data_IF_704258239747
#
_entry.id   IF_704258239747
#
_cell.length_a   1.000
_cell.length_b   1.000
_cell.length_c   1.000
_cell.angle_alpha   90.00
_cell.angle_beta   90.00
_cell.angle_gamma   90.00
#
_symmetry.space_group_name_H-M   'P 1'
#
loop_
_entity.id
_entity.type
_entity.pdbx_description
1 polymer ?
#
# COMPACT_ATOMS: atom_id res chain seq x y z
N UNK A 1 23.65 -26.33 2.06
CA UNK A 1 22.71 -27.05 2.89
C UNK A 1 21.85 -26.53 3.87
N UNK A 2 21.88 -25.03 4.21
CA UNK A 2 21.37 -24.11 4.81
C UNK A 2 20.07 -23.22 4.42
N UNK A 3 19.69 -23.36 3.21
CA UNK A 3 18.61 -22.91 2.68
C UNK A 3 17.34 -23.18 2.99
N UNK A 4 17.07 -24.33 3.72
CA UNK A 4 16.10 -24.79 4.00
C UNK A 4 15.50 -24.49 5.54
N UNK A 5 16.20 -24.09 5.97
CA UNK A 5 16.06 -23.64 7.43
C UNK A 5 15.61 -22.18 8.17
N UNK A 6 15.23 -21.22 7.15
CA UNK A 6 14.12 -20.29 7.73
C UNK A 6 13.23 -19.79 7.34
N UNK A 7 12.09 -19.49 7.85
CA UNK A 7 10.53 -19.69 7.68
C UNK A 7 10.37 -18.18 6.72
N UNK A 8 9.28 -18.56 5.72
CA UNK A 8 9.56 -17.39 4.70
C UNK A 8 9.11 -15.94 5.70
N UNK A 9 8.49 -15.59 6.88
CA UNK A 9 8.53 -14.59 7.63
C UNK A 9 9.52 -13.98 8.12
N UNK A 10 10.94 -14.94 8.65
CA UNK A 10 11.84 -14.36 9.07
C UNK A 10 12.61 -14.10 7.90
N UNK A 11 12.75 -14.49 6.93
CA UNK A 11 13.05 -13.83 5.70
C UNK A 11 12.96 -12.72 4.87
N UNK A 12 11.49 -12.42 5.15
CA UNK A 12 10.29 -11.32 4.49
C UNK A 12 10.78 -10.24 5.89
N UNK A 13 10.90 -10.29 7.27
CA UNK A 13 11.44 -9.50 8.09
C UNK A 13 13.02 -8.78 7.48
N UNK A 14 13.73 -9.96 7.67
CA UNK A 14 15.25 -9.27 7.32
C UNK A 14 15.24 -8.51 5.81
N UNK A 15 15.02 -8.82 4.82
CA UNK A 15 14.90 -8.26 3.50
C UNK A 15 13.83 -6.30 4.55
N UNK A 16 12.90 -6.40 4.89
CA UNK A 16 12.28 -5.13 5.21
C UNK A 16 13.84 -4.75 6.22
N UNK A 17 14.58 -5.07 6.87
CA UNK A 17 15.80 -4.46 7.57
C UNK A 17 16.74 -4.50 6.50
N UNK A 18 17.19 -5.11 5.61
CA UNK A 18 18.02 -5.04 4.92
C UNK A 18 18.01 -3.44 3.85
N UNK A 19 16.72 -3.58 3.81
CA UNK A 19 16.40 -2.07 3.24
C UNK A 19 16.21 -0.75 4.26
N UNK A 20 16.26 -0.95 5.13
CA UNK A 20 16.66 0.13 6.51
C UNK A 20 17.75 0.68 6.16
N UNK A 21 18.55 -0.48 6.22
CA UNK A 21 19.97 -0.20 6.39
C UNK A 21 21.02 -0.23 5.40
N UNK A 22 20.15 -0.46 3.97
CA UNK A 22 21.39 0.10 3.05
C UNK A 22 21.50 1.31 2.39
N UNK A 23 22.71 1.30 2.04
CA UNK A 23 22.95 2.61 1.34
C UNK A 23 24.25 2.46 0.13
N UNK A 24 24.31 2.97 -0.69
CA UNK A 24 25.26 3.08 -1.89
C UNK A 24 26.58 3.86 -1.36
N UNK A 25 27.46 3.23 -1.52
CA UNK A 25 28.94 3.92 -1.23
C UNK A 25 29.07 5.12 -2.41
N UNK A 26 29.63 6.63 -2.55
CA UNK A 26 29.90 7.51 -3.50
C UNK A 26 31.05 7.10 -3.57
N UNK A 27 31.50 7.25 -4.77
CA UNK A 27 32.62 6.67 -5.05
C UNK A 27 33.39 8.42 -5.37
N UNK A 28 34.42 8.75 -4.96
CA UNK A 28 34.96 9.71 -5.55
C UNK A 28 36.55 9.55 -5.98
N UNK A 29 36.75 10.22 -7.32
CA UNK A 29 37.44 9.95 -7.78
C UNK A 29 38.45 10.50 -7.66
N UNK A 30 39.71 9.93 -7.09
CA UNK A 30 41.36 10.59 -5.93
C UNK A 30 42.51 10.34 -7.39
N UNK A 31 42.92 11.81 -7.55
CA UNK A 31 43.57 11.69 -8.34
C UNK A 31 45.22 11.38 -8.22
N UNK A 32 45.11 11.37 -6.60
CA UNK A 32 46.49 10.95 -6.14
C UNK A 32 46.74 9.57 -5.74
N UNK A 33 47.72 8.45 -6.23
CA UNK A 33 48.27 7.26 -6.47
C UNK A 33 48.37 6.78 -4.85
N UNK A 34 48.89 7.66 -4.01
CA UNK A 34 48.95 7.01 -2.05
C UNK A 34 47.44 7.07 -1.66
N UNK A 35 46.33 7.80 -2.26
CA UNK A 35 45.12 7.59 -1.48
C UNK A 35 44.55 6.58 -1.15
N UNK A 36 44.34 6.16 0.10
CA UNK A 36 43.52 5.18 0.69
C UNK A 36 42.04 5.45 1.04
N UNK A 37 41.55 6.73 0.26
CA UNK A 37 40.28 7.24 0.16
C UNK A 37 39.53 6.05 0.17
N UNK A 38 39.05 5.66 0.83
CA UNK A 38 37.67 4.83 0.94
C UNK A 38 36.30 5.83 0.62
N UNK A 39 35.24 5.36 0.23
CA UNK A 39 34.03 6.42 0.34
C UNK A 39 33.38 6.95 1.74
N UNK A 40 33.75 8.25 1.52
CA UNK A 40 33.10 9.09 2.79
C UNK A 40 31.96 9.18 3.17
N UNK A 41 31.20 8.98 2.20
CA UNK A 41 29.80 9.17 2.07
C UNK A 41 28.71 8.07 1.38
N UNK A 42 27.95 8.18 1.67
CA UNK A 42 26.24 6.96 1.41
C UNK A 42 25.29 8.20 1.10
N UNK A 43 24.67 7.39 -0.10
CA UNK A 43 23.71 7.59 -0.59
C UNK A 43 22.52 6.58 -0.27
N UNK A 44 21.63 6.81 1.06
CA UNK A 44 20.87 6.14 1.11
C UNK A 44 19.64 5.54 0.38
N UNK A 45 18.98 6.71 -0.76
CA UNK A 45 17.88 6.28 -1.32
C UNK A 45 18.37 5.76 -2.25
N UNK A 46 19.54 6.23 -3.31
CA UNK A 46 20.36 5.04 -4.00
C UNK A 46 20.51 4.04 -3.83
N UNK A 47 21.21 2.99 -2.92
CA UNK A 47 21.20 2.31 -1.93
C UNK A 47 19.62 1.36 -2.06
N UNK A 48 18.90 1.83 -1.43
CA UNK A 48 17.55 1.54 -1.30
C UNK A 48 16.58 0.92 -2.98
N UNK A 49 16.89 2.14 -3.35
CA UNK A 49 16.39 2.19 -5.13
C UNK A 49 17.06 0.46 -5.80
N UNK A 50 18.47 0.57 -5.52
CA UNK A 50 18.97 -0.59 -5.81
C UNK A 50 18.54 -1.97 -5.62
N UNK A 51 18.70 -1.91 -4.39
CA UNK A 51 18.83 -2.96 -3.54
C UNK A 51 16.35 -3.43 -3.62
N UNK A 52 15.69 -2.54 -3.69
CA UNK A 52 14.46 -2.94 -3.85
C UNK A 52 14.60 -3.36 -5.76
N UNK A 53 14.94 -2.92 -6.05
CA UNK A 53 14.97 -3.10 -7.76
C UNK A 53 15.57 -4.81 -7.81
N UNK A 54 16.44 -5.18 -7.53
CA UNK A 54 17.09 -6.06 -7.29
C UNK A 54 16.76 -7.70 -6.57
N UNK A 55 15.91 -6.76 -5.39
CA UNK A 55 15.30 -8.32 -4.47
C UNK A 55 14.18 -8.12 -5.02
N UNK A 56 13.44 -7.35 -5.94
CA UNK A 56 12.25 -7.87 -6.37
C UNK A 56 12.09 -8.68 -7.86
N UNK A 57 13.07 -8.92 -8.33
CA UNK A 57 13.11 -9.87 -8.97
C UNK A 57 12.61 -11.12 -8.92
N UNK A 58 13.13 -11.53 -7.59
CA UNK A 58 13.46 -12.86 -6.98
C UNK A 58 11.82 -13.22 -6.12
N UNK A 59 11.33 -12.01 -5.32
CA UNK A 59 9.90 -11.80 -4.80
C UNK A 59 8.80 -11.99 -5.54
N UNK A 60 8.65 -11.52 -6.81
CA UNK A 60 7.96 -11.72 -8.11
C UNK A 60 7.54 -13.01 -8.61
N UNK A 61 8.88 -13.76 -8.29
CA UNK A 61 8.58 -14.99 -8.39
C UNK A 61 8.27 -16.21 -7.79
N UNK A 62 7.95 -15.95 -6.21
CA UNK A 62 8.13 -16.56 -4.70
C UNK A 62 6.47 -16.71 -4.78
N UNK A 63 6.13 -18.22 -4.85
CA UNK A 63 5.20 -18.13 -4.21
C UNK A 63 3.64 -17.46 -5.09
N UNK A 64 2.43 -17.01 -4.48
CA UNK A 64 1.82 -15.82 -4.67
C UNK A 64 2.46 -14.73 -5.70
N UNK A 65 3.54 -14.51 -5.29
CA UNK A 65 4.37 -13.66 -5.89
C UNK A 65 4.30 -11.71 -4.78
N UNK A 66 5.22 -11.41 -4.51
CA UNK A 66 5.50 -10.44 -3.53
C UNK A 66 6.48 -9.45 -4.24
N UNK A 67 6.25 -7.97 -3.33
CA UNK A 67 7.20 -7.15 -3.77
C UNK A 67 7.55 -6.21 -2.01
N UNK A 68 8.83 -5.69 -2.51
CA UNK A 68 9.54 -4.75 -1.67
C UNK A 68 8.86 -3.02 -1.93
N UNK A 69 7.88 -2.68 -1.36
CA UNK A 69 7.35 -1.42 -1.68
C UNK A 69 8.38 -0.22 -1.32
N UNK A 70 7.95 1.09 -1.56
CA UNK A 70 9.01 2.60 -1.32
C UNK A 70 8.84 2.34 0.05
N UNK A 71 8.21 1.88 0.85
CA UNK A 71 8.26 2.41 2.75
C UNK A 71 9.11 0.93 2.99
N UNK A 72 9.74 0.12 2.08
CA UNK A 72 10.19 -0.74 2.92
C UNK A 72 9.41 -1.74 3.22
N UNK A 73 8.33 -2.31 3.08
CA UNK A 73 7.65 -3.20 3.66
C UNK A 73 7.53 -4.35 2.44
N UNK A 74 7.19 -5.68 2.55
CA UNK A 74 7.27 -6.71 1.74
C UNK A 74 5.30 -6.95 1.90
N UNK A 75 5.14 -6.59 0.46
CA UNK A 75 3.96 -6.56 -0.13
C UNK A 75 3.18 -7.79 -0.73
N UNK A 76 2.10 -8.16 -0.60
CA UNK A 76 1.84 -9.09 -1.54
C UNK A 76 1.12 -8.96 -2.92
N UNK A 77 1.42 -9.09 -3.71
CA UNK A 77 1.22 -8.27 -5.47
C UNK A 77 -0.38 -8.63 -5.19
N UNK A 78 -0.81 -7.76 -5.82
CA UNK A 78 -2.54 -7.76 -5.95
C UNK A 78 -3.04 -8.76 -7.40
N UNK A 79 -3.78 -9.04 -7.50
CA UNK A 79 -4.95 -9.99 -8.57
C UNK A 79 -3.79 -8.81 -9.55
N UNK A 80 -3.50 -9.39 -10.88
CA UNK A 80 -3.01 -8.84 -12.24
C UNK A 80 -4.32 -7.83 -12.48
N UNK A 81 -5.56 -8.03 -12.16
CA UNK A 81 -6.62 -7.16 -12.94
C UNK A 81 -6.94 -6.45 -12.28
N UNK A 82 -6.05 -6.08 -10.65
CA UNK A 82 -6.50 -5.45 -9.44
C UNK A 82 -5.08 -4.28 -9.33
N UNK A 83 -4.01 -4.96 -10.01
CA UNK A 83 -2.00 -4.08 -9.44
C UNK A 83 -2.69 -3.39 -10.47
N UNK A 84 -3.31 -2.56 -11.28
CA UNK A 84 -3.27 -0.78 -12.08
C UNK A 84 -3.57 -0.47 -10.90
N UNK A 85 -4.95 -0.46 -10.15
CA UNK A 85 -5.78 -0.43 -9.05
C UNK A 85 -5.26 0.32 -7.64
N UNK A 86 -4.06 -0.69 -7.55
CA UNK A 86 -3.10 -0.45 -5.76
C UNK A 86 -2.15 0.20 -6.19
N UNK A 87 -1.88 0.55 -7.65
CA UNK A 87 -0.24 1.48 -8.01
C UNK A 87 -0.94 2.21 -8.48
N UNK A 88 -1.91 3.22 -8.71
CA UNK A 88 -2.58 4.05 -9.11
C UNK A 88 -2.18 5.39 -8.00
N UNK A 89 -1.07 6.30 -8.51
CA UNK A 89 -1.16 7.30 -7.36
C UNK A 89 -2.65 8.32 -7.97
N UNK A 90 -2.91 8.50 -7.46
CA UNK A 90 -3.77 9.59 -7.10
C UNK A 90 -3.56 10.95 -6.43
N UNK A 91 -2.85 11.74 -7.83
CA UNK A 91 -2.50 13.12 -7.27
C UNK A 91 -3.22 13.97 -7.40
N UNK A 92 -3.58 14.48 -6.62
CA UNK A 92 -4.40 15.72 -6.42
C UNK A 92 -3.63 16.96 -5.24
N UNK A 93 -2.88 17.48 -6.05
CA UNK A 93 -2.52 18.92 -5.55
C UNK A 93 -3.19 19.28 -3.69
N UNK A 94 -4.10 19.28 -3.75
CA UNK A 94 -4.96 19.25 -2.88
C UNK A 94 -5.15 18.46 -1.59
N UNK A 95 -5.01 17.20 -1.54
CA UNK A 95 -5.37 16.17 -0.93
C UNK A 95 -4.13 15.07 -0.18
N UNK A 96 -2.88 16.17 -0.05
CA UNK A 96 -1.67 14.52 0.03
C UNK A 96 -2.34 14.34 1.55
N UNK A 97 -3.35 14.61 2.27
CA UNK A 97 -3.67 13.35 3.34
C UNK A 97 -4.64 12.48 3.28
N UNK A 98 -5.16 12.63 2.44
CA UNK A 98 -5.73 11.73 1.48
C UNK A 98 -4.94 10.44 0.50
N UNK A 99 -4.01 11.17 -0.02
CA UNK A 99 -3.58 9.92 -1.07
C UNK A 99 -2.24 9.02 0.53
N UNK A 100 -2.05 9.76 1.23
CA UNK A 100 -1.15 9.25 2.59
C UNK A 100 -1.75 8.25 2.99
N UNK A 101 -3.11 8.57 3.42
CA UNK A 101 -4.10 7.44 3.88
C UNK A 101 -4.20 6.46 3.37
N UNK A 102 -4.43 6.65 1.90
CA UNK A 102 -4.88 5.41 0.98
C UNK A 102 -3.94 4.20 0.86
N UNK A 103 -2.30 4.95 0.61
CA UNK A 103 -1.23 4.67 0.62
C UNK A 103 -1.04 3.70 1.90
N UNK A 104 -1.35 4.23 3.01
CA UNK A 104 -1.03 3.13 3.99
C UNK A 104 -1.82 2.21 4.21
N UNK A 105 -3.27 2.51 3.97
CA UNK A 105 -4.24 1.88 4.40
C UNK A 105 -3.83 0.22 2.93
N UNK A 106 -3.49 0.79 1.81
CA UNK A 106 -2.88 -0.40 0.71
C UNK A 106 -1.72 -1.30 1.38
N UNK A 107 -0.65 -0.19 2.21
CA UNK A 107 0.04 -0.92 2.44
C UNK A 107 -0.17 -2.21 3.69
N UNK A 108 -1.21 -1.74 4.80
CA UNK A 108 -1.19 -2.56 5.65
C UNK A 108 -2.15 -3.81 5.67
N UNK A 109 -3.07 -3.54 4.00
CA UNK A 109 -4.05 -4.77 3.77
C UNK A 109 -2.86 -5.87 3.42
N UNK A 110 -2.08 -4.80 2.25
CA UNK A 110 -1.35 -6.11 1.44
C UNK A 110 0.11 -6.60 2.15
N UNK A 111 0.40 -5.85 3.63
CA UNK A 111 2.07 -6.32 3.94
C UNK A 111 1.44 -8.12 4.57
N UNK A 112 2.66 -8.80 4.13
CA UNK A 112 3.10 -10.46 4.38
C UNK A 112 2.78 -10.99 5.28
N UNK A 113 2.70 -10.30 6.55
CA UNK A 113 2.41 -10.41 7.56
C UNK A 113 1.21 -9.56 8.80
N UNK A 114 0.32 -8.87 7.52
CA UNK A 114 -0.84 -8.92 7.40
C UNK A 114 -2.30 -9.31 7.94
N UNK A 115 -2.78 -9.36 9.63
CA UNK A 115 -3.26 -10.10 10.49
C UNK A 115 -4.66 -9.66 10.36
N UNK A 116 -5.69 -10.48 10.02
CA UNK A 116 -7.41 -9.63 10.08
C UNK A 116 -7.71 -8.65 10.80
N UNK A 117 -6.78 -8.29 11.87
CA UNK A 117 -7.41 -6.91 12.35
C UNK A 117 -6.59 -6.10 11.51
N UNK A 118 -5.92 -6.15 11.02
CA UNK A 118 -4.84 -5.04 9.97
C UNK A 118 -5.89 -4.69 9.08
N UNK A 119 -6.25 -5.94 8.19
CA UNK A 119 -7.22 -5.86 7.01
C UNK A 119 -8.26 -5.31 7.44
N UNK A 120 -9.03 -5.38 8.69
CA UNK A 120 -10.16 -4.50 9.21
C UNK A 120 -9.98 -2.99 9.08
N UNK A 121 -8.64 -2.82 9.91
CA UNK A 121 -8.87 -1.59 9.93
C UNK A 121 -7.91 -0.47 8.71
N UNK A 122 -7.21 -1.42 7.60
CA UNK A 122 -7.11 -0.94 6.42
C UNK A 122 -9.07 -1.18 5.47
N UNK A 123 -9.33 -1.45 5.50
CA UNK A 123 -10.85 -1.48 4.80
C UNK A 123 -11.47 -0.23 5.45
N UNK A 124 -11.36 -0.06 7.21
CA UNK A 124 -11.93 1.03 8.08
C UNK A 124 -11.37 2.35 7.41
N UNK A 125 -10.12 2.17 7.17
CA UNK A 125 -9.43 3.71 6.96
C UNK A 125 -9.92 4.23 5.19
N UNK A 126 -10.36 3.13 4.63
CA UNK A 126 -10.24 3.71 3.21
C UNK A 126 -12.29 4.12 3.33
N UNK A 127 -12.83 3.41 4.25
CA UNK A 127 -14.63 3.83 4.35
C UNK A 127 -14.34 5.23 5.30
N UNK A 128 -13.38 5.63 5.71
CA UNK A 128 -12.80 6.87 6.51
C UNK A 128 -12.55 8.19 5.43
N UNK A 129 -11.22 7.63 4.38
CA UNK A 129 -11.80 8.17 3.22
C UNK A 129 -12.80 8.54 2.47
N UNK A 130 -13.46 7.43 1.83
CA UNK A 130 -15.06 7.64 1.57
C UNK A 130 -16.03 8.55 1.90
N UNK A 131 -15.85 9.09 3.05
CA UNK A 131 -16.77 9.73 3.92
C UNK A 131 -15.88 11.25 4.32
N UNK A 132 -14.85 11.26 3.85
CA UNK A 132 -14.34 12.61 3.66
C UNK A 132 -14.25 13.16 2.47
N UNK A 133 -14.69 12.50 1.39
CA UNK A 133 -15.29 12.76 0.24
C UNK A 133 -16.27 13.01 0.00
N UNK A 134 -17.28 12.46 0.46
CA UNK A 134 -18.99 13.05 0.45
C UNK A 134 -18.64 13.91 1.74
N UNK A 135 -18.45 14.02 2.72
CA UNK A 135 -18.35 15.59 3.19
C UNK A 135 -17.74 16.61 2.40
N UNK A 136 -17.14 16.77 1.60
CA UNK A 136 -16.77 17.79 0.21
C UNK A 136 -17.15 17.42 -0.68
N UNK A 137 -18.48 16.67 -0.60
CA UNK A 137 -19.44 16.50 -2.21
C UNK A 137 -19.16 16.04 -3.17
N UNK A 138 -17.98 15.10 -3.14
CA UNK A 138 -17.15 14.20 -3.74
C UNK A 138 -17.87 12.80 -3.98
N UNK A 139 -18.86 12.82 -4.49
CA UNK A 139 -19.79 11.60 -4.29
C UNK A 139 -20.23 11.19 -5.55
N UNK A 140 -20.72 9.36 -5.26
CA UNK A 140 -21.61 8.69 -6.42
C UNK A 140 -22.80 9.16 -6.29
N UNK A 141 -23.55 9.62 -7.29
CA UNK A 141 -24.59 9.86 -7.62
C UNK A 141 -25.69 8.78 -7.50
N UNK A 142 -27.10 9.25 -6.74
CA UNK A 142 -28.01 8.21 -6.71
C UNK A 142 -27.92 7.30 -6.01
N UNK A 143 -28.29 6.10 -6.54
CA UNK A 143 -28.51 4.79 -5.34
C UNK A 143 -27.29 4.30 -5.18
N UNK A 144 -25.95 4.48 -6.68
CA UNK A 144 -24.79 3.94 -5.85
C UNK A 144 -24.29 4.50 -4.37
N UNK A 145 -24.56 5.93 -4.64
CA UNK A 145 -23.79 6.28 -3.64
C UNK A 145 -24.69 5.47 -1.64
N UNK A 146 -26.07 5.39 -1.78
CA UNK A 146 -26.19 4.78 -1.07
C UNK A 146 -25.96 3.49 -0.42
N UNK A 147 -25.54 3.02 -1.60
CA UNK A 147 -25.58 1.36 -1.54
C UNK A 147 -23.92 1.14 -0.97
N UNK A 148 -23.02 2.24 -1.21
CA UNK A 148 -21.71 1.73 -0.45
C UNK A 148 -21.67 2.14 0.73
N UNK A 149 -22.03 3.16 1.02
CA UNK A 149 -22.26 3.61 2.25
C UNK A 149 -23.47 2.73 3.64
N UNK A 150 -24.35 1.99 2.67
CA UNK A 150 -24.82 0.64 3.31
C UNK A 150 -24.00 -0.56 3.88
N UNK A 151 -22.98 -0.20 3.04
CA UNK A 151 -21.93 -1.77 2.81
C UNK A 151 -21.08 -0.83 4.45
N UNK A 152 -21.00 0.41 4.09
CA UNK A 152 -19.49 0.80 5.47
C UNK A 152 -20.45 0.77 6.59
N UNK A 153 -22.05 0.79 6.60
CA UNK A 153 -22.64 1.01 8.07
C UNK A 153 -22.98 -0.58 8.39
N UNK A 154 -23.51 -1.57 7.97
CA UNK A 154 -24.34 -2.85 7.92
C UNK A 154 -23.20 -3.60 8.00
N UNK A 155 -21.77 -3.62 7.91
CA UNK A 155 -21.18 -4.77 8.59
C UNK A 155 -20.02 -3.96 9.63
N UNK A 156 -19.71 -4.77 10.30
CA UNK A 156 -18.76 -4.46 11.95
C UNK A 156 -17.55 -3.59 11.51
N UNK A 157 -17.59 -2.92 10.72
CA UNK A 157 -16.19 -2.00 10.43
C UNK A 157 -16.46 -0.99 10.86
N UNK A 158 -17.21 -0.23 12.00
CA UNK A 158 -16.78 1.27 12.10
C UNK A 158 -17.58 1.27 13.57
N UNK A 159 -18.89 0.39 13.73
CA UNK A 159 -19.48 0.87 15.19
C UNK A 159 -19.86 -0.50 15.47
N UNK A 160 -19.49 -1.18 16.87
CA UNK A 160 -20.11 -2.75 17.42
C UNK A 160 -21.63 -2.12 17.55
N UNK A 161 -22.41 -2.01 16.65
CA UNK A 161 -23.88 -2.21 16.82
C UNK A 161 -24.32 -3.64 16.80
N UNK A 162 -25.53 -3.73 17.48
CA UNK A 162 -26.13 -5.21 17.76
C UNK A 162 -26.68 -5.60 16.75
N UNK A 163 -26.83 -4.61 15.40
CA UNK A 163 -27.57 -4.93 14.34
C UNK A 163 -26.89 -5.51 13.05
N UNK A 164 -25.70 -5.50 13.21
CA UNK A 164 -24.33 -4.89 11.99
C UNK A 164 -23.92 -6.59 11.98
N UNK A 165 -23.79 -7.04 10.84
CA UNK A 165 -23.83 -8.50 10.32
C UNK A 165 -22.03 -8.69 11.24
N UNK A 166 -22.03 -9.69 11.70
CA UNK A 166 -20.58 -10.13 12.30
C UNK A 166 -20.38 -11.75 11.86
N UNK A 167 -21.32 -12.16 11.19
CA UNK A 167 -21.01 -13.47 11.26
C UNK A 167 -20.98 -13.61 9.59
N UNK A 168 -19.90 -13.56 9.14
CA UNK A 168 -19.31 -13.97 7.59
C UNK A 168 -17.80 -14.27 7.48
N UNK A 169 -17.21 -14.91 6.46
CA UNK A 169 -16.16 -15.28 6.51
C UNK A 169 -15.33 -13.33 6.12
N UNK A 170 -14.52 -13.33 7.00
CA UNK A 170 -13.97 -12.21 7.09
C UNK A 170 -12.77 -11.56 6.11
N UNK A 171 -12.06 -12.99 6.00
CA UNK A 171 -10.91 -12.85 4.98
C UNK A 171 -11.53 -12.80 3.64
N UNK A 172 -12.76 -13.32 3.43
CA UNK A 172 -13.55 -13.14 1.67
C UNK A 172 -14.18 -11.64 1.78
N UNK A 173 -14.48 -11.34 2.62
CA UNK A 173 -15.44 -9.86 2.81
C UNK A 173 -14.69 -8.61 3.07
N UNK A 174 -13.52 -8.85 3.81
CA UNK A 174 -12.36 -7.53 3.84
C UNK A 174 -11.39 -7.38 2.37
N UNK A 175 -11.18 -8.73 1.70
CA UNK A 175 -11.02 -8.30 0.68
C UNK A 175 -11.92 -7.49 -0.56
N UNK A 176 -12.81 -8.27 -0.50
CA UNK A 176 -14.19 -7.50 -1.74
C UNK A 176 -14.09 -5.96 -0.64
N UNK A 177 -14.30 -5.55 0.26
CA UNK A 177 -14.73 -4.64 0.68
C UNK A 177 -13.52 -3.24 0.63
N UNK A 178 -11.89 -3.84 0.65
CA UNK A 178 -10.88 -3.43 0.23
C UNK A 178 -10.66 -3.01 -1.17
N UNK A 179 -11.01 -3.96 -2.07
CA UNK A 179 -10.51 -3.49 -3.82
C UNK A 179 -12.31 -2.62 -4.15
N UNK A 180 -13.44 -2.68 -3.21
CA UNK A 180 -14.85 -1.78 -3.89
C UNK A 180 -14.57 -0.45 -3.45
N UNK A 181 -13.73 -0.18 -1.93
CA UNK A 181 -13.78 1.33 -1.53
C UNK A 181 -12.48 1.74 -2.55
N UNK A 182 -11.37 1.10 -2.73
CA UNK A 182 -10.48 1.75 -3.64
C UNK A 182 -10.58 2.01 -4.65
N UNK A 183 -11.81 1.43 -5.54
CA UNK A 183 -11.97 1.27 -6.42
C UNK A 183 -12.95 2.69 -6.68
N UNK A 184 -14.04 2.97 -5.72
CA UNK A 184 -14.58 4.09 -5.69
C UNK A 184 -13.86 5.06 -5.09
N UNK A 185 -13.12 5.17 -4.59
CA UNK A 185 -11.99 6.44 -4.36
C UNK A 185 -11.58 6.91 -5.27
N UNK A 186 -10.61 5.84 -6.06
CA UNK A 186 -9.92 6.17 -7.39
C UNK A 186 -11.15 6.65 -8.47
N UNK A 187 -12.15 6.23 -8.93
CA UNK A 187 -13.36 6.82 -9.93
C UNK A 187 -13.56 8.18 -8.94
N UNK A 188 -13.80 8.57 -7.57
CA UNK A 188 -14.12 9.82 -7.71
C UNK A 188 -13.04 11.27 -7.29
N UNK A 189 -11.96 10.43 -7.33
CA UNK A 189 -11.15 11.68 -7.38
C UNK A 189 -10.78 11.79 -9.30
N UNK A 190 -10.86 10.97 -9.17
CA UNK A 190 -10.63 11.04 -11.10
C UNK A 190 -11.86 11.63 -11.74
N UNK A 191 -12.99 12.01 -10.95
CA UNK A 191 -14.04 12.34 -11.70
C UNK A 191 -14.14 14.04 -11.26
N UNK A 192 -13.55 13.50 -10.26
CA UNK A 192 -13.71 15.46 -9.78
C UNK A 192 -12.15 16.15 -10.10
N UNK A 193 -11.28 15.32 -10.82
CA UNK A 193 -9.96 16.64 -11.64
C UNK A 193 -10.77 16.89 -12.70
N UNK A 194 -11.48 15.95 -13.56
CA UNK A 194 -11.85 16.11 -14.84
C UNK A 194 -13.30 17.45 -14.66
N UNK A 195 -13.93 17.60 -13.42
CA UNK A 195 -14.63 18.59 -13.31
C UNK A 195 -14.12 20.09 -13.13
N UNK A 196 -13.00 20.04 -12.80
CA UNK A 196 -11.57 21.06 -12.51
C UNK A 196 -11.49 21.86 -13.43
N UNK A 197 -10.63 20.77 -14.00
CA UNK A 197 -10.42 21.30 -15.51
C UNK A 197 -11.31 21.98 -16.93
N UNK A 198 -11.87 21.16 -16.86
CA UNK A 198 -13.59 21.75 -17.62
C UNK A 198 -14.16 23.68 -17.18
N UNK A 199 -13.56 23.97 -16.10
CA UNK A 199 -13.79 25.22 -15.51
C UNK A 199 -12.64 26.45 -15.66
#
# INVERSE_FOLDING_TARGET
>A
EWIGTYSKEYIFTLIEFLYDNVSKPMLYECTDYRCTCHSRSFNKLEGQNEFRKDINVFLRKFEAGYRLGEEGYVLLIAPLELEVLVNTEVSTDKEKEVDERIKDATNKYLKFDSTISDKKDAVRTLGDVLEYLKQHNIILEGQDNKDLFNILNNFDLRHHNKIQHSEYDKEIWYEYFFYTFLSSINFLLKQNDHIVDDK
#
